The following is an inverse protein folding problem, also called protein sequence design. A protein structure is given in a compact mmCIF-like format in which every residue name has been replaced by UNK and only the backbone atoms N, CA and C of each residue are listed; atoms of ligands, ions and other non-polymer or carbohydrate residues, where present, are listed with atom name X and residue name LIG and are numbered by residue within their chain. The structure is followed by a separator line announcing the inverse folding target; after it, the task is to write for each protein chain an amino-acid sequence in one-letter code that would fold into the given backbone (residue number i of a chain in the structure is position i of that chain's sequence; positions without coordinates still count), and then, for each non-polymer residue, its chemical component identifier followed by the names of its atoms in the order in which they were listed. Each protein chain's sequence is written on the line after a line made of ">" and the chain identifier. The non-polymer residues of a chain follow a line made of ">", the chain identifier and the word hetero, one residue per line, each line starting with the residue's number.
data_IF_666860915655
#
_entry.id   IF_666860915655
#
_cell.length_a   1.000
_cell.length_b   1.000
_cell.length_c   1.000
_cell.angle_alpha   90.00
_cell.angle_beta   90.00
_cell.angle_gamma   90.00
#
_symmetry.space_group_name_H-M   'P 1'
#
loop_
_entity.id
_entity.type
_entity.pdbx_description
1 polymer ?
#
# COMPACT_ATOMS: atom_id res chain seq x y z
N UNK A 1 23.43 18.33 -12.44
CA UNK A 1 21.86 17.20 -12.26
C UNK A 1 22.53 15.79 -12.51
N UNK A 2 21.37 14.86 -11.64
CA UNK A 2 21.61 13.58 -11.74
C UNK A 2 22.78 12.69 -10.68
N UNK A 3 22.33 12.99 -9.53
CA UNK A 3 22.96 12.52 -8.16
C UNK A 3 21.59 11.35 -7.57
N UNK A 4 20.39 10.94 -7.92
CA UNK A 4 19.72 10.27 -7.45
C UNK A 4 19.68 8.47 -8.15
N UNK A 5 20.69 8.53 -9.32
CA UNK A 5 20.59 7.50 -10.14
C UNK A 5 21.87 6.20 -9.08
N UNK A 6 22.70 7.73 -9.56
CA UNK A 6 24.17 6.92 -8.85
C UNK A 6 24.05 6.63 -7.03
N UNK A 7 23.44 7.48 -6.39
CA UNK A 7 22.86 7.17 -5.05
C UNK A 7 22.13 5.76 -4.73
N UNK A 8 21.73 5.49 -5.51
CA UNK A 8 20.24 3.84 -5.59
C UNK A 8 21.85 2.64 -5.60
N UNK A 9 22.47 3.23 -6.90
CA UNK A 9 23.69 2.01 -7.02
C UNK A 9 24.81 2.13 -6.10
N UNK A 10 25.23 2.97 -5.67
CA UNK A 10 25.87 3.22 -4.62
C UNK A 10 25.88 2.37 -3.04
N UNK A 11 24.26 2.73 -3.03
CA UNK A 11 23.82 1.62 -1.62
C UNK A 11 23.74 0.18 -1.87
N UNK A 12 23.70 -0.12 -3.73
CA UNK A 12 23.68 -1.68 -3.85
C UNK A 12 25.23 -2.23 -4.02
N UNK A 13 26.46 -1.63 -3.74
CA UNK A 13 27.64 -1.63 -3.89
C UNK A 13 28.15 -1.57 -2.51
N UNK A 14 27.79 -1.22 -1.52
CA UNK A 14 27.88 -1.34 -0.27
C UNK A 14 27.94 -2.50 0.17
N UNK A 15 26.99 -3.28 -0.28
CA UNK A 15 26.96 -5.16 0.36
C UNK A 15 28.00 -5.92 0.01
N UNK A 16 29.43 -5.41 -0.39
CA UNK A 16 30.76 -5.91 -0.39
C UNK A 16 31.32 -6.42 0.29
N UNK A 17 31.27 -6.84 1.86
CA UNK A 17 32.36 -7.42 2.65
C UNK A 17 31.77 -8.41 3.75
N UNK A 18 30.62 -8.33 3.93
CA UNK A 18 30.14 -8.90 5.21
C UNK A 18 29.01 -10.45 5.28
N UNK A 19 29.32 -11.45 5.81
CA UNK A 19 28.46 -12.26 5.54
C UNK A 19 27.10 -12.07 6.19
N UNK A 20 26.16 -11.51 5.75
CA UNK A 20 24.85 -10.93 5.72
C UNK A 20 24.39 -11.72 5.41
N UNK A 21 23.00 -12.20 6.27
CA UNK A 21 21.90 -13.21 5.81
C UNK A 21 21.43 -12.55 4.54
N UNK A 22 20.67 -13.31 3.51
CA UNK A 22 20.51 -12.52 1.92
C UNK A 22 19.24 -11.06 2.50
N UNK A 23 19.28 -10.30 1.46
CA UNK A 23 19.58 -8.88 1.64
C UNK A 23 18.32 -9.06 2.61
N UNK A 24 17.78 -8.63 3.78
CA UNK A 24 16.29 -7.97 4.32
C UNK A 24 15.72 -7.04 3.50
N UNK A 25 15.06 -7.27 2.64
CA UNK A 25 14.50 -6.39 1.73
C UNK A 25 13.83 -4.86 1.87
N UNK A 26 14.16 -4.27 2.59
CA UNK A 26 14.21 -3.04 3.43
C UNK A 26 12.50 -2.46 3.06
N UNK A 27 11.63 -2.57 3.63
CA UNK A 27 10.14 -2.11 3.04
C UNK A 27 10.26 -0.56 2.18
N UNK A 28 9.90 -0.39 1.16
CA UNK A 28 9.26 0.71 0.87
C UNK A 28 8.09 1.20 1.30
N UNK A 29 8.06 2.69 1.29
CA UNK A 29 6.94 3.40 2.05
C UNK A 29 5.86 4.08 1.02
N UNK A 30 4.58 3.76 0.75
CA UNK A 30 3.71 4.44 -0.17
C UNK A 30 2.82 5.08 0.53
N UNK A 31 3.38 6.67 0.96
CA UNK A 31 2.27 7.18 1.95
C UNK A 31 1.37 8.65 0.90
N UNK A 32 0.11 8.79 1.24
CA UNK A 32 -0.53 9.91 0.32
C UNK A 32 -0.58 11.07 1.15
N UNK A 33 -0.06 11.87 0.72
CA UNK A 33 0.57 13.49 1.18
C UNK A 33 -0.60 14.48 1.62
N UNK A 34 -1.97 13.86 1.57
CA UNK A 34 -3.19 14.29 1.48
C UNK A 34 -4.17 13.01 1.80
N UNK A 35 -5.36 13.66 2.34
CA UNK A 35 -6.72 13.03 2.30
C UNK A 35 -6.58 12.76 1.19
N UNK A 36 -7.19 11.56 0.80
CA UNK A 36 -7.45 10.35 -0.43
C UNK A 36 -8.44 9.53 -0.69
N UNK A 37 -9.16 9.49 -1.58
CA UNK A 37 -10.16 7.72 -1.88
C UNK A 37 -9.37 6.86 -2.34
N UNK A 38 -8.19 7.43 -3.03
CA UNK A 38 -6.95 6.11 -2.56
C UNK A 38 -5.86 6.25 -3.22
N UNK A 39 -5.01 4.94 -3.41
CA UNK A 39 -3.42 5.36 -3.35
C UNK A 39 -3.05 3.54 -4.26
N UNK A 40 -2.16 3.95 -4.89
CA UNK A 40 -1.54 3.29 -6.35
C UNK A 40 -0.56 3.18 -5.28
N UNK A 41 -0.02 2.01 -3.97
CA UNK A 41 1.12 1.81 -3.43
C UNK A 41 2.28 1.22 -4.43
N UNK A 42 1.96 0.31 -5.58
CA UNK A 42 3.50 -0.03 -6.26
C UNK A 42 2.50 -0.63 -7.45
N UNK A 43 3.25 -0.75 -8.62
CA UNK A 43 2.81 -1.33 -10.30
C UNK A 43 3.73 -2.06 -10.23
N UNK A 44 3.30 -3.49 -10.91
CA UNK A 44 4.16 -4.81 -10.71
C UNK A 44 4.19 -5.74 -10.36
N UNK A 45 4.80 -6.42 -9.63
CA UNK A 45 4.83 -7.90 -9.26
C UNK A 45 5.93 -7.25 -7.92
N UNK A 46 4.87 -7.54 -6.87
CA UNK A 46 5.50 -6.83 -4.99
C UNK A 46 4.50 -7.83 -4.33
N UNK A 47 5.16 -7.36 -2.97
CA UNK A 47 4.88 -8.41 -1.47
C UNK A 47 4.48 -6.63 -0.77
N UNK A 48 2.88 -6.88 -0.32
CA UNK A 48 2.69 -5.88 0.62
C UNK A 48 2.94 -6.78 1.99
N UNK A 49 3.50 -5.70 3.04
CA UNK A 49 3.78 -6.81 4.56
C UNK A 49 2.57 -5.60 5.09
N UNK A 50 1.93 -4.61 5.08
CA UNK A 50 1.30 -4.15 5.90
C UNK A 50 1.02 -2.59 5.37
N UNK A 51 -0.73 -2.25 5.84
CA UNK A 51 -0.87 -0.86 5.76
C UNK A 51 -1.59 -0.17 6.61
N UNK A 52 -1.43 0.81 6.88
CA UNK A 52 -2.51 2.04 7.75
C UNK A 52 -3.10 3.02 6.88
N UNK A 53 -4.72 2.76 7.61
CA UNK A 53 -5.69 3.78 6.59
C UNK A 53 -6.05 4.51 8.01
N UNK A 54 -6.21 5.56 8.15
CA UNK A 54 -6.82 6.80 8.86
C UNK A 54 -8.05 7.29 8.58
N UNK A 55 -9.06 7.46 8.70
CA UNK A 55 -10.16 7.97 8.22
C UNK A 55 -10.55 9.65 9.25
N UNK A 56 -10.80 10.23 8.45
CA UNK A 56 -10.85 11.46 9.03
C UNK A 56 -12.97 11.61 9.16
N UNK A 57 -13.46 10.65 8.56
CA UNK A 57 -14.95 10.38 8.21
C UNK A 57 -15.76 9.93 9.42
N UNK A 58 -16.87 10.59 9.78
CA UNK A 58 -17.77 10.43 11.17
C UNK A 58 -18.76 9.21 10.88
N UNK A 59 -18.25 7.99 9.24
CA UNK A 59 -19.17 7.04 9.31
C UNK A 59 -18.05 5.91 9.45
N UNK A 60 -18.28 4.62 9.21
CA UNK A 60 -16.80 3.66 8.50
C UNK A 60 -16.70 3.16 7.74
N UNK A 61 -15.62 3.12 7.16
CA UNK A 61 -15.32 3.54 5.80
C UNK A 61 -14.89 1.65 5.93
N UNK A 62 -14.48 1.41 4.48
CA UNK A 62 -14.48 -0.30 4.14
C UNK A 62 -12.77 0.34 3.06
N UNK A 63 -11.92 -0.14 3.71
CA UNK A 63 -10.62 0.00 2.94
C UNK A 63 -10.52 -1.36 2.21
N UNK A 64 -10.64 -1.55 0.25
CA UNK A 64 -10.55 -2.35 -0.48
C UNK A 64 -9.09 -2.55 -1.07
N UNK A 65 -8.72 -3.80 -0.97
CA UNK A 65 -7.13 -3.87 -1.44
C UNK A 65 -7.55 -4.76 -3.12
N UNK A 66 -6.58 -4.36 -3.83
CA UNK A 66 -6.87 -4.69 -5.42
C UNK A 66 -5.18 -5.16 -5.87
N UNK A 67 -5.49 -5.88 -6.76
CA UNK A 67 -4.32 -6.53 -6.96
C UNK A 67 -4.49 -5.71 -8.75
N UNK A 68 -3.62 -4.18 -9.06
CA UNK A 68 -4.03 -3.53 -10.43
C UNK A 68 -3.31 -2.76 -10.50
N UNK A 69 -2.58 -2.10 -11.20
CA UNK A 69 -1.93 -0.88 -11.50
C UNK A 69 -2.33 0.41 -11.55
N UNK A 70 -3.92 0.31 -11.36
CA UNK A 70 -4.53 1.38 -11.74
C UNK A 70 -6.14 1.37 -10.70
N UNK A 71 -6.50 2.63 -10.48
CA UNK A 71 -7.41 2.71 -9.80
C UNK A 71 -8.75 1.42 -10.18
N UNK A 72 -9.33 0.96 -9.90
CA UNK A 72 -10.56 -0.23 -10.67
C UNK A 72 -11.58 0.92 -10.59
N UNK A 73 -12.06 0.17 -11.39
CA UNK A 73 -13.75 1.25 -12.08
C UNK A 73 -14.61 0.57 -11.10
N UNK A 74 -16.09 1.56 -10.24
CA UNK A 74 -17.02 1.42 -9.21
C UNK A 74 -17.72 0.16 -9.75
N UNK A 75 -17.72 -0.79 -8.80
CA UNK A 75 -18.57 -2.30 -8.96
C UNK A 75 -17.50 -3.38 -9.47
N UNK A 76 -16.01 -2.39 -9.05
CA UNK A 76 -14.57 -4.26 -8.86
C UNK A 76 -14.97 -4.30 -7.79
N UNK A 77 -14.40 -6.22 -7.84
CA UNK A 77 -14.62 -6.72 -6.40
C UNK A 77 -13.12 -6.80 -5.82
N UNK A 78 -12.89 -6.50 -4.29
CA UNK A 78 -11.70 -6.48 -3.93
C UNK A 78 -10.89 -7.88 -3.50
N UNK A 79 -9.63 -8.46 -3.40
CA UNK A 79 -9.12 -9.23 -3.05
C UNK A 79 -9.40 -9.43 -1.78
N UNK A 80 -9.27 -8.56 -0.71
CA UNK A 80 -9.82 -8.47 0.57
C UNK A 80 -10.06 -7.01 1.09
N UNK A 81 -10.98 -7.15 2.02
CA UNK A 81 -11.29 -6.03 2.54
C UNK A 81 -10.86 -5.54 4.00
N UNK A 82 -10.49 -4.44 4.83
CA UNK A 82 -10.66 -4.07 5.84
C UNK A 82 -11.54 -3.04 6.59
N UNK A 83 -12.52 -3.52 7.66
CA UNK A 83 -13.05 -1.81 8.19
C UNK A 83 -12.20 -1.36 9.04
N UNK A 84 -12.36 0.27 9.18
CA UNK A 84 -11.71 1.30 9.73
C UNK A 84 -13.15 1.77 10.42
N UNK A 85 -13.11 1.90 11.70
CA UNK A 85 -14.26 2.60 12.11
C UNK A 85 -13.83 4.06 11.85
N UNK A 86 -14.81 5.16 12.31
CA UNK A 86 -15.36 6.44 11.82
C UNK A 86 -13.87 6.79 12.86
N UNK A 87 -13.54 7.84 12.43
CA UNK A 87 -12.29 8.86 12.97
C UNK A 87 -11.43 7.97 13.67
N UNK A 88 -10.94 7.09 13.10
CA UNK A 88 -9.93 6.07 13.61
C UNK A 88 -8.96 5.62 12.71
N UNK A 89 -7.93 4.90 13.37
CA UNK A 89 -6.67 4.56 12.06
C UNK A 89 -7.08 2.96 12.39
N UNK A 90 -7.18 2.37 11.09
CA UNK A 90 -6.96 0.76 11.19
C UNK A 90 -5.74 0.40 10.47
N UNK A 91 -5.19 -0.91 10.79
CA UNK A 91 -3.99 -0.81 10.44
C UNK A 91 -3.94 -2.53 10.32
N UNK A 92 -3.57 -2.90 8.87
CA UNK A 92 -2.98 -4.50 8.49
C UNK A 92 -1.42 -5.06 8.39
N UNK A 93 -1.30 -5.80 9.00
CA UNK A 93 0.19 -6.77 9.11
C UNK A 93 -0.11 -7.73 8.47
N UNK A 94 0.78 -8.58 7.41
CA UNK A 94 1.06 -9.94 7.11
C UNK A 94 1.66 -10.49 7.68
N UNK A 95 2.64 -10.04 8.12
CA UNK A 95 3.77 -10.94 8.77
C UNK A 95 5.49 -10.36 7.89
N UNK A 96 6.43 -11.52 8.38
CA UNK A 96 7.40 -10.97 7.81
C UNK A 96 7.61 -11.80 6.23
N UNK A 97 6.45 -12.07 6.12
CA UNK A 97 6.35 -12.64 4.43
C UNK A 97 5.41 -12.41 3.36
N UNK A 98 5.11 -11.49 3.95
CA UNK A 98 4.07 -10.41 3.31
C UNK A 98 2.80 -11.16 2.62
N UNK A 99 2.00 -10.21 1.97
CA UNK A 99 1.12 -10.95 0.90
C UNK A 99 1.69 -10.49 -0.64
N UNK A 100 1.64 -11.64 -1.78
CA UNK A 100 2.33 -11.32 -2.89
C UNK A 100 1.32 -10.95 -3.67
N UNK A 101 1.11 -9.64 -4.16
CA UNK A 101 0.80 -8.92 -5.71
C UNK A 101 1.50 -9.33 -7.09
N UNK A 102 0.37 -10.14 -8.14
CA UNK A 102 0.73 -9.71 -9.28
C UNK A 102 1.09 -8.50 -10.62
N UNK A 103 0.24 -8.15 -10.16
CA UNK A 103 -0.11 -6.52 -11.08
C UNK A 103 0.07 -5.43 -10.32
N UNK A 104 0.18 -5.13 -8.70
CA UNK A 104 0.55 -4.25 -8.02
C UNK A 104 -0.25 -4.01 -7.16
N UNK A 105 -0.20 -3.04 -6.02
CA UNK A 105 -0.97 -2.59 -4.70
C UNK A 105 -1.89 -1.72 -4.87
N UNK A 106 -3.23 -1.19 -4.88
CA UNK A 106 -4.16 -0.43 -4.98
C UNK A 106 -5.21 -0.45 -3.76
N UNK A 107 -5.30 0.39 -2.82
CA UNK A 107 -6.19 0.53 -1.43
C UNK A 107 -6.86 1.79 -2.42
N UNK A 108 -8.64 1.48 -2.38
CA UNK A 108 -9.61 2.43 -2.12
C UNK A 108 -10.34 2.33 -0.69
N UNK A 109 -11.06 3.52 -0.66
CA UNK A 109 -12.05 3.74 0.18
C UNK A 109 -13.14 3.44 -0.03
N UNK A 110 -14.18 3.07 0.39
CA UNK A 110 -15.42 2.08 -0.37
C UNK A 110 -16.34 2.83 0.93
N UNK A 111 -17.45 2.94 0.52
CA UNK A 111 -18.78 2.64 1.38
C UNK A 111 -19.43 1.36 1.63
N UNK A 112 -19.05 0.36 0.37
CA UNK A 112 -19.57 -0.81 0.46
C UNK A 112 -18.42 -1.70 1.11
N UNK A 113 -18.51 -2.95 1.22
CA UNK A 113 -17.63 -4.25 1.65
C UNK A 113 -17.29 -4.58 0.33
N UNK A 114 -18.40 -5.62 -0.26
CA UNK A 114 -18.42 -6.19 -1.11
C UNK A 114 -18.09 -6.06 -2.79
N UNK A 115 -18.11 -4.71 -3.29
CA UNK A 115 -17.70 -3.88 -4.55
C UNK A 115 -17.66 -2.63 -4.26
N UNK A 116 -16.31 -2.06 -5.08
CA UNK A 116 -16.07 -0.59 -4.91
C UNK A 116 -16.69 0.36 -5.35
N UNK A 117 -17.58 1.36 -4.36
CA UNK A 117 -18.40 2.01 -4.72
C UNK A 117 -17.75 3.42 -3.42
N UNK A 118 -16.69 3.86 -4.69
CA UNK A 118 -15.02 4.94 -3.80
C UNK A 118 -16.19 5.78 -3.10
N UNK A 119 -15.27 6.21 -2.33
CA UNK A 119 -15.42 7.04 -1.39
C UNK A 119 -15.44 8.58 -1.62
N UNK A 120 -15.95 9.75 -0.62
CA UNK A 120 -15.03 10.71 -0.35
C UNK A 120 -13.09 10.76 -0.30
N UNK A 121 -12.51 11.85 -0.21
CA UNK A 121 -11.14 12.05 -0.07
C UNK A 121 -10.85 12.29 1.48
N UNK A 122 -11.51 11.50 2.23
CA UNK A 122 -11.06 11.53 3.67
C UNK A 122 -9.99 10.67 4.48
N UNK A 123 -9.43 9.96 3.34
CA UNK A 123 -8.40 8.84 4.04
C UNK A 123 -6.83 9.10 3.83
N UNK A 124 -5.88 8.47 5.19
CA UNK A 124 -4.45 8.56 4.70
C UNK A 124 -4.54 7.22 4.77
N UNK A 125 -3.61 7.19 3.50
CA UNK A 125 -2.78 5.64 3.38
C UNK A 125 -1.53 5.75 3.47
N UNK A 126 -1.15 4.72 4.09
CA UNK A 126 0.49 4.73 4.25
C UNK A 126 0.64 2.99 3.92
N UNK A 127 1.48 2.61 3.46
CA UNK A 127 1.57 1.27 2.56
C UNK A 127 3.26 0.77 3.11
N UNK A 128 3.57 -0.65 3.63
CA UNK A 128 4.89 -0.98 3.43
C UNK A 128 5.16 -1.86 2.42
N UNK A 129 5.29 -2.08 1.18
CA UNK A 129 5.96 -3.18 0.41
C UNK A 129 7.38 -2.88 -0.18
N UNK A 130 7.49 -4.43 -1.21
CA UNK A 130 8.92 -4.48 -1.60
C UNK A 130 8.93 -5.03 -2.67
N UNK A 131 9.44 -4.93 -4.24
CA UNK A 131 9.25 -5.43 -5.39
C UNK A 131 10.11 -6.47 -4.90
#
# INVERSE_FOLDING_TARGET
>A
MSTSAQDFEQGERSLRGGWFPPPYRIPANATSPKLANSIIAASGVCRLYGFTATSTNVAAQFILCFDTNAVPAAGALPLFTVNVAAASPGSVYFGSVGRSFDHGIVLCNSTTQGTLTIGAADTLFDVQYVY
#
